data_IF_790766113987
#
_entry.id   IF_790766113987
#
_cell.length_a   1.000
_cell.length_b   1.000
_cell.length_c   1.000
_cell.angle_alpha   90.00
_cell.angle_beta   90.00
_cell.angle_gamma   90.00
#
_symmetry.space_group_name_H-M   'P 1'
#
loop_
_entity.id
_entity.type
_entity.pdbx_description
1 polymer ?
#
# COMPACT_ATOMS: atom_id res chain seq x y z
N UNK A 1 -0.63 26.37 1.32
CA UNK A 1 0.46 25.33 0.65
C UNK A 1 0.93 24.38 1.41
N UNK A 2 0.83 24.24 2.83
CA UNK A 2 1.60 22.60 3.60
C UNK A 2 1.22 22.00 3.12
N UNK A 3 -0.27 21.79 2.88
CA UNK A 3 -0.79 20.31 2.36
C UNK A 3 -0.60 19.77 1.36
N UNK A 4 -0.33 20.22 0.03
CA UNK A 4 0.30 20.27 -1.25
C UNK A 4 1.88 19.95 -0.71
N UNK A 5 2.79 20.32 0.06
CA UNK A 5 4.17 20.11 0.63
C UNK A 5 3.91 18.57 1.52
N UNK A 6 2.98 18.31 2.35
CA UNK A 6 3.38 17.18 2.91
C UNK A 6 2.73 16.26 2.46
N UNK A 7 1.89 16.20 1.20
CA UNK A 7 1.59 15.09 0.65
C UNK A 7 3.04 14.78 -1.12
N UNK A 8 3.39 15.73 -1.17
CA UNK A 8 4.82 15.58 -1.71
C UNK A 8 5.80 14.75 -1.29
N UNK A 9 5.85 15.38 0.15
CA UNK A 9 7.19 14.61 1.03
C UNK A 9 6.36 13.23 1.10
N UNK A 10 5.56 12.95 2.03
CA UNK A 10 4.54 11.58 2.05
C UNK A 10 5.25 10.81 1.04
N UNK A 11 4.70 11.27 -0.14
CA UNK A 11 4.30 10.09 -1.37
C UNK A 11 5.87 10.37 -1.63
N UNK A 12 6.69 11.11 -1.83
CA UNK A 12 8.36 10.78 -2.18
C UNK A 12 8.79 9.56 -0.92
N UNK A 13 8.47 9.44 0.43
CA UNK A 13 8.91 8.81 1.40
C UNK A 13 7.78 7.46 1.20
N UNK A 14 7.34 7.05 0.84
CA UNK A 14 6.31 5.90 -0.09
C UNK A 14 7.15 5.61 -1.07
N UNK A 15 8.06 6.24 -1.84
CA UNK A 15 8.38 5.70 -2.91
C UNK A 15 9.86 5.11 -2.64
N UNK A 16 10.06 5.97 -1.56
CA UNK A 16 11.73 5.56 -1.07
C UNK A 16 11.62 4.19 -0.09
N UNK A 17 10.82 4.13 0.47
CA UNK A 17 10.68 3.34 1.58
C UNK A 17 10.35 2.22 0.34
N UNK A 18 9.36 1.99 -0.86
CA UNK A 18 9.50 0.97 -1.49
C UNK A 18 9.91 0.35 -2.29
N UNK A 19 11.33 1.39 -2.94
CA UNK A 19 12.52 1.34 -3.39
C UNK A 19 13.53 0.26 -2.10
N UNK A 20 13.33 0.26 -1.38
CA UNK A 20 13.97 0.03 -0.12
C UNK A 20 13.54 -1.59 -0.08
N UNK A 21 12.43 -1.80 -0.44
CA UNK A 21 11.87 -3.24 -0.21
C UNK A 21 12.16 -3.55 -1.61
N UNK A 22 12.25 -3.21 -3.00
CA UNK A 22 12.81 -3.23 -3.66
C UNK A 22 14.26 -4.01 -4.12
N UNK A 23 15.12 -3.31 -3.43
CA UNK A 23 16.33 -3.52 -3.26
C UNK A 23 16.27 -4.74 -2.46
N UNK A 24 15.98 -4.94 -1.87
CA UNK A 24 16.01 -6.28 -0.49
C UNK A 24 15.29 -7.63 -1.40
N UNK A 25 14.55 -7.43 -2.33
CA UNK A 25 13.74 -8.34 -3.06
C UNK A 25 14.71 -8.87 -4.30
N UNK A 26 15.49 -7.75 -5.09
CA UNK A 26 16.13 -8.01 -5.59
C UNK A 26 17.60 -8.50 -5.29
N UNK A 27 18.17 -8.89 -4.45
CA UNK A 27 18.97 -9.23 -3.44
C UNK A 27 18.67 -10.95 -3.53
N UNK A 28 17.21 -10.75 -2.48
CA UNK A 28 16.51 -12.55 -2.50
C UNK A 28 16.35 -13.02 -3.18
N UNK A 29 16.04 -12.72 -4.39
CA UNK A 29 15.35 -13.60 -5.52
C UNK A 29 16.25 -13.25 -6.99
N UNK A 30 17.41 -12.84 -7.01
CA UNK A 30 18.67 -12.71 -7.66
C UNK A 30 18.37 -11.97 -8.85
N UNK A 31 17.39 -11.40 -8.98
CA UNK A 31 16.88 -10.00 -9.83
C UNK A 31 17.57 -8.91 -10.00
N UNK A 32 17.64 -8.10 -11.34
CA UNK A 32 17.68 -6.33 -11.17
C UNK A 32 16.58 -5.53 -11.73
N UNK A 33 16.46 -4.40 -11.05
CA UNK A 33 15.67 -3.57 -11.42
C UNK A 33 15.71 -2.30 -11.99
N UNK A 34 14.79 -1.53 -12.15
CA UNK A 34 15.44 -0.06 -12.50
C UNK A 34 13.84 0.52 -12.44
N UNK A 35 13.43 1.74 -12.11
CA UNK A 35 11.97 2.68 -12.34
C UNK A 35 11.79 2.91 -13.89
N UNK A 36 11.40 2.64 -14.70
CA UNK A 36 11.19 3.41 -15.74
C UNK A 36 10.13 3.86 -16.24
N UNK A 37 8.81 4.09 -15.44
CA UNK A 37 7.73 4.78 -15.82
C UNK A 37 7.45 5.76 -14.31
N UNK A 38 6.88 6.99 -14.28
CA UNK A 38 6.73 7.61 -13.43
C UNK A 38 5.10 6.68 -12.46
N UNK A 39 5.47 7.02 -11.47
CA UNK A 39 4.28 6.83 -10.09
C UNK A 39 3.24 7.97 -10.04
N UNK A 40 2.42 7.28 -9.69
CA UNK A 40 1.04 8.62 -9.42
C UNK A 40 0.69 8.32 -8.20
N UNK A 41 0.03 9.47 -7.11
CA UNK A 41 -0.20 8.84 -6.44
C UNK A 41 -1.47 9.61 -6.43
N UNK A 42 -2.52 9.47 -5.96
CA UNK A 42 -3.85 10.50 -5.42
C UNK A 42 -3.82 10.53 -3.86
N UNK A 43 -4.41 11.61 -3.89
CA UNK A 43 -4.66 12.57 -2.35
C UNK A 43 -6.17 13.31 -2.22
N UNK A 44 -6.62 12.47 -1.49
CA UNK A 44 -8.56 13.22 -1.25
C UNK A 44 -7.77 14.21 0.09
N UNK A 45 -8.32 15.16 -0.13
CA UNK A 45 -8.62 16.32 1.37
C UNK A 45 -9.99 16.56 1.53
N UNK A 46 -10.89 16.06 1.83
CA UNK A 46 -12.25 16.82 2.40
C UNK A 46 -12.48 16.89 3.08
N UNK A 47 -13.35 17.30 4.03
CA UNK A 47 -14.05 17.10 5.31
C UNK A 47 -14.06 16.16 6.16
N UNK A 48 -14.49 15.31 5.57
CA UNK A 48 -13.90 14.37 6.04
C UNK A 48 -13.24 12.87 5.87
N UNK A 49 -12.35 13.06 5.02
CA UNK A 49 -12.14 12.30 4.64
C UNK A 49 -10.23 12.98 3.72
N UNK A 50 -9.01 11.66 5.08
CA UNK A 50 -7.89 12.66 4.32
C UNK A 50 -6.83 11.52 3.69
N UNK A 51 -6.60 10.46 2.62
CA UNK A 51 -5.90 9.58 2.51
C UNK A 51 -5.28 9.85 1.00
N UNK A 52 -4.01 9.32 0.87
CA UNK A 52 -2.93 8.97 0.10
C UNK A 52 -3.22 7.72 -0.47
N UNK A 53 -3.12 7.69 -1.46
CA UNK A 53 -3.22 6.19 -2.43
C UNK A 53 -2.24 6.01 -3.58
N UNK A 54 -1.79 5.18 -4.43
CA UNK A 54 -1.07 4.22 -5.07
C UNK A 54 -2.38 4.78 -6.14
N UNK A 55 -2.26 5.32 -7.41
CA UNK A 55 -3.26 5.17 -8.24
C UNK A 55 -1.99 4.72 -10.08
N UNK A 56 -1.14 4.65 -9.45
CA UNK A 56 0.12 3.70 -10.37
C UNK A 56 -0.59 2.31 -10.26
N UNK A 57 -0.32 1.75 -11.77
CA UNK A 57 -0.36 -0.02 -11.50
C UNK A 57 0.63 -0.41 -10.66
N UNK A 58 0.22 -1.23 -9.73
CA UNK A 58 0.90 -1.65 -8.58
C UNK A 58 2.20 -2.49 -8.86
N UNK A 59 2.62 -2.85 -10.26
CA UNK A 59 4.03 -2.89 -10.44
C UNK A 59 5.38 -1.58 -10.35
N UNK A 60 4.22 -0.63 -9.85
CA UNK A 60 5.14 0.73 -9.63
C UNK A 60 5.92 1.40 -10.63
N UNK A 61 5.85 0.82 -11.96
CA UNK A 61 6.74 1.45 -12.85
C UNK A 61 7.72 0.40 -12.84
N UNK A 62 8.01 -0.79 -12.22
CA UNK A 62 9.68 -1.14 -12.59
C UNK A 62 9.68 -2.43 -13.52
N UNK A 63 10.75 -2.41 -14.07
CA UNK A 63 11.04 -3.04 -15.15
C UNK A 63 12.28 -3.98 -14.54
N UNK A 64 11.87 -5.30 -14.54
CA UNK A 64 12.64 -6.52 -13.76
C UNK A 64 12.97 -7.50 -14.61
N UNK A 65 14.62 -7.81 -14.49
CA UNK A 65 14.98 -8.97 -15.77
C UNK A 65 15.73 -9.86 -14.83
N UNK A 66 15.35 -10.89 -15.23
CA UNK A 66 15.77 -12.12 -14.08
C UNK A 66 14.84 -13.60 -14.78
N UNK A 67 14.67 -14.96 -13.91
CA UNK A 67 13.97 -16.18 -14.33
C UNK A 67 12.55 -15.75 -14.02
N UNK A 68 11.67 -16.55 -14.95
CA UNK A 68 10.62 -15.82 -14.63
C UNK A 68 9.66 -16.35 -13.21
N UNK A 69 9.92 -17.46 -12.34
CA UNK A 69 9.51 -17.79 -11.00
C UNK A 69 10.26 -16.12 -10.09
N UNK A 70 11.92 -16.01 -10.26
CA UNK A 70 12.14 -14.76 -9.43
C UNK A 70 11.52 -13.50 -9.76
N UNK A 71 11.31 -13.52 -11.23
CA UNK A 71 10.63 -12.05 -11.52
C UNK A 71 9.06 -11.81 -10.51
N UNK A 72 8.08 -13.21 -10.84
CA UNK A 72 6.96 -13.45 -9.88
C UNK A 72 7.48 -12.79 -8.46
N UNK A 73 7.71 -14.14 -8.13
CA UNK A 73 8.45 -13.72 -6.27
C UNK A 73 8.69 -12.19 -5.92
N UNK A 74 9.62 -11.49 -6.82
CA UNK A 74 10.34 -10.34 -6.63
C UNK A 74 8.97 -8.93 -6.93
N UNK A 75 7.66 -9.35 -7.80
CA UNK A 75 6.84 -8.73 -8.00
C UNK A 75 5.93 -8.71 -6.78
N UNK A 76 5.51 -9.92 -6.15
CA UNK A 76 4.53 -10.64 -5.03
C UNK A 76 5.40 -9.77 -3.70
N UNK A 77 6.54 -9.54 -3.52
CA UNK A 77 6.90 -9.01 -2.73
C UNK A 77 6.92 -7.16 -2.63
N UNK A 78 7.31 -7.17 -3.25
CA UNK A 78 7.45 -5.73 -3.82
C UNK A 78 5.87 -5.10 -3.67
N UNK A 79 4.55 -5.58 -4.14
CA UNK A 79 2.94 -5.50 -4.46
C UNK A 79 2.67 -5.60 -2.95
N UNK A 80 2.80 -6.78 -1.91
CA UNK A 80 2.36 -7.15 -1.08
C UNK A 80 3.08 -6.13 0.29
N UNK A 81 3.75 -5.60 0.05
CA UNK A 81 4.88 -4.46 0.80
C UNK A 81 4.18 -2.92 1.07
N UNK A 82 3.07 -2.94 0.00
CA UNK A 82 2.72 -1.43 -0.92
C UNK A 82 1.88 -0.72 0.88
N UNK A 83 0.33 -1.26 0.77
CA UNK A 83 0.00 -1.08 1.71
C UNK A 83 0.52 -1.12 2.85
N UNK A 84 1.27 -1.93 3.92
CA UNK A 84 1.60 -1.59 4.75
C UNK A 84 2.50 -0.54 5.22
N UNK A 85 3.31 -0.03 3.64
CA UNK A 85 4.46 1.26 4.04
C UNK A 85 3.56 2.56 3.62
N UNK A 86 2.39 2.24 3.20
CA UNK A 86 1.22 3.67 2.94
C UNK A 86 1.00 3.81 3.84
N UNK A 87 0.33 3.34 5.09
CA UNK A 87 0.10 2.96 6.73
C UNK A 87 1.02 3.47 7.28
N UNK A 88 2.47 2.95 7.13
CA UNK A 88 3.47 3.70 8.20
C UNK A 88 3.82 5.16 7.62
N UNK A 89 3.74 5.55 6.61
CA UNK A 89 4.36 6.65 5.91
C UNK A 89 3.40 7.94 6.14
N UNK A 90 1.99 7.76 5.84
CA UNK A 90 0.74 7.98 5.99
C UNK A 90 0.18 8.30 7.41
N UNK A 91 0.89 7.47 8.75
CA UNK A 91 0.67 8.07 10.01
C UNK A 91 -0.76 7.73 10.69
N UNK A 92 -1.16 6.94 11.49
CA UNK A 92 -1.81 6.58 12.11
C UNK A 92 -3.60 6.91 11.81
N UNK A 93 -3.39 6.90 10.69
CA UNK A 93 -4.32 7.23 10.23
C UNK A 93 -5.64 5.67 10.16
N UNK A 94 -6.61 5.97 11.02
CA UNK A 94 -7.32 4.69 11.84
C UNK A 94 -7.34 3.98 10.05
N UNK A 95 -7.05 2.65 10.07
CA UNK A 95 -7.16 1.33 8.87
C UNK A 95 -7.29 1.58 7.53
N UNK A 96 -6.03 1.77 7.31
CA UNK A 96 -5.79 2.51 5.74
C UNK A 96 -5.20 0.99 5.34
N UNK A 97 -4.28 -0.36 5.76
CA UNK A 97 -3.82 -1.15 5.33
C UNK A 97 -4.43 -2.47 4.93
N UNK A 98 -5.06 -2.91 3.75
CA UNK A 98 -5.40 -3.90 3.48
C UNK A 98 -4.98 -5.20 4.45
N UNK A 99 -3.37 -4.86 3.70
CA UNK A 99 -2.54 -6.37 4.36
C UNK A 99 -2.44 -6.36 6.02
N UNK A 100 -2.36 -5.00 6.66
CA UNK A 100 -2.23 -5.11 8.39
C UNK A 100 -3.40 -5.63 8.82
N UNK A 101 -4.83 -5.42 8.18
CA UNK A 101 -5.86 -5.15 8.50
C UNK A 101 -6.65 -6.31 8.04
N UNK A 102 -6.21 -7.52 6.90
CA UNK A 102 -6.42 -8.60 7.15
C UNK A 102 -5.68 -9.44 8.19
N UNK A 103 -4.24 -9.49 8.31
CA UNK A 103 -3.48 -9.80 9.35
C UNK A 103 -3.86 -9.67 10.90
N UNK A 104 -4.28 -8.63 11.21
CA UNK A 104 -5.57 -8.06 12.66
C UNK A 104 -6.44 -9.18 12.55
N UNK A 105 -7.61 -9.29 11.71
CA UNK A 105 -8.47 -10.19 11.73
C UNK A 105 -7.78 -11.48 12.44
N UNK A 106 -7.22 -11.92 11.75
CA UNK A 106 -6.43 -13.47 11.32
C UNK A 106 -6.05 -13.96 12.78
N UNK A 107 -4.98 -13.09 14.09
CA UNK A 107 -4.92 -12.51 15.07
C UNK A 107 -5.65 -12.33 15.59
N UNK A 108 -6.55 -11.54 15.40
CA UNK A 108 -8.49 -11.82 16.30
C UNK A 108 -9.11 -13.14 16.28
N UNK A 109 -8.57 -14.03 15.17
CA UNK A 109 -9.10 -15.77 15.66
C UNK A 109 -10.32 -15.58 13.86
N UNK A 110 -10.00 -14.38 13.24
CA UNK A 110 -10.82 -14.78 12.25
C UNK A 110 -10.16 -15.20 11.12
N UNK A 111 -10.89 -16.60 10.04
CA UNK A 111 -10.56 -17.67 9.00
C UNK A 111 -10.57 -16.86 7.81
N UNK A 112 -9.34 -16.76 7.39
CA UNK A 112 -9.39 -16.07 5.41
C UNK A 112 -10.11 -17.02 4.80
N UNK A 113 -10.29 -16.66 3.53
CA UNK A 113 -10.64 -17.47 2.67
C UNK A 113 -9.98 -17.22 1.84
N UNK A 114 -9.59 -18.24 0.87
CA UNK A 114 -8.99 -17.92 -0.54
C UNK A 114 -9.81 -18.74 -1.73
N UNK A 115 -9.91 -18.34 -2.46
CA UNK A 115 -10.19 -19.18 -3.82
C UNK A 115 -10.38 -17.83 -5.29
N UNK A 116 -10.27 -18.76 -6.65
CA UNK A 116 -9.84 -18.24 -7.72
C UNK A 116 -11.87 -17.68 -8.21
N UNK A 117 -11.48 -16.13 -8.64
CA UNK A 117 -12.12 -15.50 -9.21
C UNK A 117 -11.86 -13.99 -10.42
N UNK A 118 -12.67 -14.79 -11.53
CA UNK A 118 -11.86 -14.03 -12.62
C UNK A 118 -10.70 -13.62 -12.96
N UNK A 119 -9.94 -15.08 -12.81
CA UNK A 119 -8.50 -15.22 -13.14
C UNK A 119 -7.56 -14.77 -11.92
N UNK A 120 -8.16 -14.35 -10.95
CA UNK A 120 -7.14 -13.53 -9.51
C UNK A 120 -7.53 -14.59 -8.54
N UNK A 121 -6.23 -15.11 -7.47
CA UNK A 121 -6.42 -15.73 -6.53
C UNK A 121 -7.32 -14.34 -5.47
N UNK A 122 -8.42 -14.37 -4.60
CA UNK A 122 -8.73 -13.50 -3.86
C UNK A 122 -8.44 -14.06 -2.22
N UNK A 123 -8.22 -12.83 -2.04
CA UNK A 123 -7.72 -13.54 -0.41
C UNK A 123 -8.39 -12.76 0.97
N UNK A 124 -9.52 -12.82 1.40
CA UNK A 124 -10.48 -11.76 2.31
C UNK A 124 -11.10 -13.03 3.45
N UNK A 125 -11.94 -11.82 4.11
CA UNK A 125 -12.79 -12.80 5.26
C UNK A 125 -13.95 -12.97 4.94
N UNK A 126 -14.54 -14.23 4.84
CA UNK A 126 -15.96 -14.42 4.84
C UNK A 126 -16.66 -13.47 5.39
N UNK A 127 -17.73 -13.31 4.59
CA UNK A 127 -18.81 -11.90 4.81
C UNK A 127 -18.53 -10.60 5.52
N UNK A 128 -17.02 -10.28 4.71
CA UNK A 128 -16.24 -9.09 5.36
C UNK A 128 -15.70 -8.29 3.94
N UNK A 129 -16.63 -8.16 2.95
CA UNK A 129 -16.15 -6.97 1.90
C UNK A 129 -15.54 -5.88 1.36
N UNK A 130 -15.03 -5.28 3.04
CA UNK A 130 -14.57 -3.99 3.21
C UNK A 130 -12.93 -4.06 2.80
N UNK A 131 -11.85 -5.43 3.06
CA UNK A 131 -10.61 -5.27 3.11
C UNK A 131 -10.16 -6.92 1.97
N UNK A 132 -9.84 -7.16 0.80
CA UNK A 132 -9.44 -8.09 0.19
C UNK A 132 -8.34 -7.68 -0.44
N UNK A 133 -7.08 -8.77 -1.04
CA UNK A 133 -6.31 -9.06 -1.98
C UNK A 133 -6.59 -9.49 -2.76
N UNK A 134 -6.19 -9.36 -3.85
CA UNK A 134 -6.31 -9.90 -5.41
C UNK A 134 -4.77 -10.59 -5.75
N UNK A 135 -4.23 -11.25 -5.54
CA UNK A 135 -3.35 -11.92 -6.76
C UNK A 135 -4.00 -12.20 -7.87
N UNK A 136 -2.85 -11.67 -8.57
CA UNK A 136 -2.47 -12.08 -10.24
C UNK A 136 -1.73 -13.39 -10.43
N UNK A 137 -2.05 -14.53 -10.27
CA UNK A 137 -1.16 -15.69 -10.56
C UNK A 137 -0.30 -15.64 -11.76
N UNK A 138 -0.44 -14.88 -12.98
CA UNK A 138 0.55 -14.90 -13.75
C UNK A 138 1.68 -13.94 -13.38
N UNK A 139 1.31 -13.05 -13.01
CA UNK A 139 2.16 -11.57 -12.91
C UNK A 139 3.12 -11.62 -11.93
N UNK A 140 2.52 -12.40 -10.54
CA UNK A 140 2.82 -12.19 -9.16
C UNK A 140 2.34 -11.21 -8.61
N UNK A 141 1.22 -9.89 -9.13
CA UNK A 141 1.22 -8.39 -8.45
C UNK A 141 -0.04 -8.91 -7.37
N UNK A 142 0.05 -8.40 -6.55
CA UNK A 142 -0.83 -8.54 -5.51
C UNK A 142 -1.72 -6.76 -6.03
N UNK A 143 -2.95 -6.76 -5.53
CA UNK A 143 -3.75 -5.54 -5.17
C UNK A 143 -4.73 -5.46 -4.07
N UNK A 144 -3.93 -4.62 -3.20
CA UNK A 144 -5.10 -4.10 -1.98
C UNK A 144 -6.48 -3.47 -2.95
N UNK A 145 -7.44 -3.94 -2.13
CA UNK A 145 -8.72 -3.40 -2.13
C UNK A 145 -9.57 -3.17 -0.82
N UNK A 146 -9.42 -1.78 -0.88
CA UNK A 146 -10.46 -1.26 0.63
C UNK A 146 -12.07 -0.97 0.14
N UNK A 147 -13.24 -0.79 0.56
CA UNK A 147 -14.17 -0.30 0.60
C UNK A 147 -14.17 1.02 1.79
N UNK A 148 -14.46 1.90 1.68
CA UNK A 148 -14.63 3.09 2.35
C UNK A 148 -13.66 4.02 3.69
N UNK A 149 -12.13 4.58 2.77
CA UNK A 149 -11.38 4.62 2.97
C UNK A 149 -10.86 6.09 3.71
N UNK A 150 -10.45 6.20 4.63
CA UNK A 150 -10.50 7.31 5.57
C UNK A 150 -8.95 7.54 5.98
N UNK A 151 -8.25 8.64 5.78
CA UNK A 151 -6.81 8.57 5.87
C UNK A 151 -7.12 10.27 6.39
N UNK A 152 -5.57 10.54 7.20
CA UNK A 152 -5.24 11.77 8.19
C UNK A 152 -4.08 11.67 7.99
N UNK A 153 -3.86 13.36 7.37
CA UNK A 153 -2.37 13.59 7.29
C UNK A 153 -1.57 13.49 8.47
N UNK A 154 -0.08 13.60 8.36
CA UNK A 154 0.40 14.33 9.13
C UNK A 154 1.01 16.08 8.70
N UNK A 155 0.81 16.55 9.62
CA UNK A 155 0.65 17.88 9.95
C UNK A 155 1.12 18.45 11.46
N UNK A 156 2.71 18.62 11.10
CA UNK A 156 3.51 19.64 12.10
C UNK A 156 2.65 21.20 12.21
N UNK A 157 2.12 21.35 13.64
CA UNK A 157 1.43 22.79 13.05
C UNK A 157 2.82 24.12 13.11
N UNK A 158 2.80 24.78 13.17
CA UNK A 158 3.76 25.90 12.91
C UNK A 158 4.13 26.51 14.02
N UNK A 159 4.15 25.79 15.05
CA UNK A 159 4.36 26.53 16.63
C UNK A 159 5.14 25.44 17.63
N UNK A 160 4.67 24.04 17.65
CA UNK A 160 4.74 23.15 18.23
C UNK A 160 5.28 21.52 17.88
N UNK A 161 6.18 20.91 18.09
CA UNK A 161 6.32 19.41 17.69
C UNK A 161 4.99 18.18 17.93
N UNK A 162 3.72 19.16 18.00
CA UNK A 162 2.14 18.62 18.85
C UNK A 162 1.88 17.86 17.67
N UNK A 163 1.45 16.49 17.66
CA UNK A 163 0.31 16.22 16.28
C UNK A 163 -0.57 16.78 16.87
N UNK A 164 -1.47 17.15 15.31
CA UNK A 164 -3.03 17.68 15.94
C UNK A 164 -4.34 16.71 15.57
N UNK A 165 -4.61 16.14 16.40
CA UNK A 165 -5.90 15.24 16.02
C UNK A 165 -6.96 15.99 16.04
N UNK A 166 -7.71 16.23 14.86
CA UNK A 166 -8.85 16.84 14.84
C UNK A 166 -9.95 16.48 14.84
N UNK A 167 -10.12 16.31 16.56
CA UNK A 167 -11.89 15.77 16.96
C UNK A 167 -12.49 16.77 17.11
N UNK A 168 -13.89 16.78 16.37
CA UNK A 168 -14.93 17.91 16.21
C UNK A 168 -15.87 17.19 17.18
N UNK A 169 -16.86 17.73 17.91
CA UNK A 169 -17.81 17.88 19.07
C UNK A 169 -18.86 17.54 18.00
#
# INVERSE_FOLDING_TARGET
MKAAYGTFLTSLLVIKCHDMVADQAATAYNVTWTRTTPVVVSCLDDAKNAYITGESSLRMGMDVNGTMGNVWAFRFACSSAFSPIEYCVAGDSTGLSVTMGLGERILNGELPELFMSNGYLVYKIPEKDDLFLLLDPVTGIITDCALGINGVYYFHDQITNNQIHWQRI
#
